data_IF_045987210070
#
_entry.id   IF_045987210070
#
_cell.length_a   1.000
_cell.length_b   1.000
_cell.length_c   1.000
_cell.angle_alpha   90.00
_cell.angle_beta   90.00
_cell.angle_gamma   90.00
#
_symmetry.space_group_name_H-M   'P 1'
#
loop_
_entity.id
_entity.type
_entity.pdbx_description
1 polymer ?
#
# COMPACT_ATOMS: atom_id res chain seq x y z
N UNK A 1 -41.81 50.45 28.54
CA UNK A 1 -41.36 49.39 29.39
C UNK A 1 -41.17 48.17 28.23
N UNK A 2 -40.33 48.02 27.52
CA UNK A 2 -39.49 46.69 26.70
C UNK A 2 -40.33 46.66 25.58
N UNK A 3 -39.34 46.75 24.51
CA UNK A 3 -39.11 46.09 23.19
C UNK A 3 -38.87 44.42 23.59
N UNK A 4 -39.31 43.71 22.43
CA UNK A 4 -38.51 42.85 21.73
C UNK A 4 -39.41 41.69 20.77
N UNK A 5 -39.25 41.98 19.38
CA UNK A 5 -39.57 40.98 18.72
C UNK A 5 -38.63 39.57 18.40
N UNK A 6 -39.28 38.68 18.36
CA UNK A 6 -38.85 37.30 18.45
C UNK A 6 -39.06 36.60 16.91
N UNK A 7 -38.36 36.69 16.08
CA UNK A 7 -38.04 35.62 14.96
C UNK A 7 -37.74 34.20 15.53
N UNK A 8 -38.27 33.15 15.17
CA UNK A 8 -37.16 32.06 15.16
C UNK A 8 -37.58 30.99 14.17
N UNK A 9 -36.24 30.62 13.43
CA UNK A 9 -36.68 30.03 12.30
C UNK A 9 -35.72 28.72 12.36
N UNK A 10 -36.49 27.58 12.22
CA UNK A 10 -35.99 26.11 11.57
C UNK A 10 -34.79 25.61 12.19
N UNK A 11 -34.75 25.00 12.41
CA UNK A 11 -33.70 23.94 13.39
C UNK A 11 -33.61 22.76 11.99
N UNK A 12 -33.20 22.84 11.04
CA UNK A 12 -32.13 21.90 10.11
C UNK A 12 -31.14 21.00 10.74
N UNK A 13 -31.71 19.65 10.37
CA UNK A 13 -30.45 18.43 11.34
C UNK A 13 -29.63 18.69 9.93
N UNK A 14 -27.99 18.60 10.58
CA UNK A 14 -26.92 18.21 9.74
C UNK A 14 -26.02 17.35 10.75
N UNK A 15 -25.23 16.13 10.16
CA UNK A 15 -24.62 15.41 10.71
C UNK A 15 -23.19 15.90 10.94
N UNK A 16 -23.14 15.98 12.39
CA UNK A 16 -22.02 16.82 13.40
C UNK A 16 -20.56 16.04 12.85
N UNK A 17 -19.93 16.91 12.03
CA UNK A 17 -18.35 16.43 11.85
C UNK A 17 -17.54 16.30 13.77
N UNK A 18 -17.21 15.03 13.65
CA UNK A 18 -16.31 14.49 15.00
C UNK A 18 -15.02 14.85 14.11
N UNK A 19 -14.53 15.93 14.32
CA UNK A 19 -13.24 16.65 14.37
C UNK A 19 -12.70 16.59 15.51
N UNK A 20 -11.89 15.14 15.76
CA UNK A 20 -11.10 15.22 17.10
C UNK A 20 -9.91 14.91 16.68
N UNK A 21 -9.03 16.30 16.92
CA UNK A 21 -7.86 16.30 16.93
C UNK A 21 -6.58 15.61 17.72
N UNK A 22 -5.74 14.90 17.39
CA UNK A 22 -4.63 14.63 17.96
C UNK A 22 -3.82 15.18 16.99
N UNK A 23 -2.26 16.06 17.34
CA UNK A 23 -1.62 16.41 16.83
C UNK A 23 -0.31 15.38 16.29
N UNK A 24 -0.70 15.07 15.08
CA UNK A 24 0.67 14.71 14.11
C UNK A 24 1.13 16.30 14.05
N UNK A 25 2.41 16.61 14.55
CA UNK A 25 3.33 17.88 13.66
C UNK A 25 3.45 17.29 12.74
N UNK A 26 3.11 17.25 11.43
CA UNK A 26 3.83 17.00 10.20
C UNK A 26 5.16 17.85 10.03
N UNK A 27 6.25 17.52 10.49
CA UNK A 27 7.86 17.93 10.25
C UNK A 27 7.65 18.92 8.57
N UNK A 28 6.72 19.91 8.28
CA UNK A 28 7.32 20.65 6.98
C UNK A 28 8.29 20.75 6.85
N UNK A 29 9.30 20.62 5.77
CA UNK A 29 10.06 21.70 5.43
C UNK A 29 9.88 23.11 5.11
N UNK A 30 10.19 23.93 5.53
CA UNK A 30 9.70 25.72 5.52
C UNK A 30 9.89 26.08 3.97
N UNK A 31 10.44 25.56 3.27
CA UNK A 31 10.44 25.46 1.80
C UNK A 31 9.51 24.70 0.66
N UNK A 32 8.37 24.43 1.47
CA UNK A 32 7.44 23.61 0.84
C UNK A 32 6.20 24.42 0.49
N UNK A 33 5.40 24.36 -0.54
CA UNK A 33 4.17 25.26 -1.19
C UNK A 33 3.45 24.42 -0.97
N UNK A 34 3.79 23.11 -0.82
CA UNK A 34 2.76 21.92 -0.37
C UNK A 34 1.31 22.21 0.32
N UNK A 35 0.20 21.70 0.16
CA UNK A 35 -0.59 21.69 1.55
C UNK A 35 -0.83 20.06 1.99
N UNK A 36 -1.13 20.27 3.33
CA UNK A 36 -1.04 18.79 4.17
C UNK A 36 -2.76 18.38 4.77
N UNK A 37 -3.48 17.25 5.20
CA UNK A 37 -4.37 17.16 5.51
C UNK A 37 -4.19 15.87 5.92
N UNK A 38 -4.68 15.77 7.22
CA UNK A 38 -4.46 14.31 7.89
C UNK A 38 -5.81 14.43 8.51
N UNK A 39 -6.44 12.88 8.06
CA UNK A 39 -7.78 12.68 8.22
C UNK A 39 -8.00 10.96 8.55
N UNK A 40 -9.39 10.88 9.22
CA UNK A 40 -9.51 9.20 9.55
C UNK A 40 -10.68 9.66 8.75
N UNK A 41 -11.40 8.38 7.97
CA UNK A 41 -12.44 8.31 7.28
C UNK A 41 -13.42 7.29 8.65
N UNK A 42 -14.80 7.37 8.04
CA UNK A 42 -15.94 7.11 8.97
C UNK A 42 -15.60 4.89 9.13
N UNK A 43 -14.92 4.61 8.44
CA UNK A 43 -14.36 3.17 8.16
C UNK A 43 -12.94 3.35 9.01
N UNK A 44 -12.81 4.19 9.82
CA UNK A 44 -11.25 4.32 10.94
C UNK A 44 -10.25 4.10 10.41
N UNK A 45 -10.23 4.11 8.43
CA UNK A 45 -8.92 4.61 7.81
C UNK A 45 -8.40 5.62 7.69
N UNK A 46 -7.25 5.78 8.33
CA UNK A 46 -6.35 7.03 8.04
C UNK A 46 -6.16 7.59 6.88
N UNK A 47 -5.77 8.75 6.19
CA UNK A 47 -5.66 9.10 5.42
C UNK A 47 -4.71 10.24 5.57
N UNK A 48 -3.89 10.44 4.66
CA UNK A 48 -2.75 11.94 4.33
C UNK A 48 -2.75 12.28 2.83
N UNK A 49 -3.71 13.71 2.96
CA UNK A 49 -3.92 14.26 1.87
C UNK A 49 -2.71 15.31 1.37
N UNK A 50 -1.81 15.77 0.67
CA UNK A 50 -1.18 16.34 0.03
C UNK A 50 -1.69 17.28 -1.17
N UNK A 51 -1.99 18.30 -0.87
CA UNK A 51 -2.37 19.23 -2.53
C UNK A 51 -1.31 19.72 -2.79
N UNK A 52 -0.77 19.88 -4.30
CA UNK A 52 0.41 19.95 -4.79
C UNK A 52 -0.47 20.38 -6.45
N UNK A 53 -0.66 21.47 -6.85
CA UNK A 53 -1.22 22.32 -7.92
C UNK A 53 -0.09 22.10 -9.08
N UNK A 54 0.82 21.46 -8.58
CA UNK A 54 2.28 21.93 -9.35
C UNK A 54 2.02 20.55 -10.33
N UNK A 55 1.94 19.32 -9.61
CA UNK A 55 2.14 18.26 -10.00
C UNK A 55 1.67 17.77 -10.71
N UNK A 56 2.32 17.49 -12.33
CA UNK A 56 2.63 16.51 -13.26
C UNK A 56 1.57 15.50 -13.67
N UNK A 57 2.47 14.10 -12.60
CA UNK A 57 1.43 13.16 -11.74
C UNK A 57 1.08 13.12 -10.70
N UNK A 58 -0.32 12.46 -10.33
CA UNK A 58 -0.67 12.57 -9.15
C UNK A 58 -0.50 10.90 -8.26
N UNK A 59 -0.59 10.24 -7.35
CA UNK A 59 0.06 9.15 -6.67
C UNK A 59 -0.64 8.86 -5.84
N UNK A 60 -0.69 7.60 -5.15
CA UNK A 60 -1.42 7.12 -4.19
C UNK A 60 -0.56 5.34 -3.92
N UNK A 61 -0.53 5.20 -2.47
CA UNK A 61 -0.54 4.58 -1.67
C UNK A 61 -1.10 3.72 -0.74
N UNK A 62 -1.27 2.85 -0.68
CA UNK A 62 -2.25 2.19 0.31
C UNK A 62 -1.10 1.09 1.13
N UNK A 63 -1.32 1.06 2.82
CA UNK A 63 -0.16 0.16 3.51
C UNK A 63 -1.41 -1.01 4.25
N UNK A 64 -1.17 -2.14 4.15
CA UNK A 64 -1.41 -3.10 5.11
C UNK A 64 -0.87 -3.26 5.79
N UNK A 65 -0.99 -3.23 7.45
CA UNK A 65 -0.34 -3.71 8.39
C UNK A 65 -0.39 -5.23 8.43
N UNK A 66 -0.40 -5.94 7.49
CA UNK A 66 0.22 -7.19 7.40
C UNK A 66 1.07 -7.52 6.52
N UNK A 67 1.76 -8.48 6.52
CA UNK A 67 2.42 -9.25 5.91
C UNK A 67 3.38 -10.66 5.92
N UNK A 68 4.41 -11.22 5.45
CA UNK A 68 4.91 -12.94 5.72
C UNK A 68 5.01 -13.06 7.36
N UNK A 69 4.92 -12.28 8.16
CA UNK A 69 5.11 -12.70 9.58
C UNK A 69 3.48 -13.31 10.10
N UNK A 70 2.53 -12.93 9.27
CA UNK A 70 1.59 -13.52 9.33
C UNK A 70 0.67 -14.71 8.76
N UNK A 71 1.81 -15.00 7.52
CA UNK A 71 1.44 -16.30 6.65
C UNK A 71 1.48 -17.85 7.64
N UNK A 72 0.23 -18.62 7.16
CA UNK A 72 0.15 -19.62 7.87
C UNK A 72 0.93 -20.90 7.81
N UNK A 73 1.58 -21.31 8.86
CA UNK A 73 3.01 -22.17 8.55
C UNK A 73 2.55 -23.39 7.42
N UNK A 74 1.54 -23.49 6.67
CA UNK A 74 1.49 -24.50 5.73
C UNK A 74 1.23 -23.29 4.50
N UNK A 75 1.34 -22.52 4.45
CA UNK A 75 1.16 -21.80 3.30
C UNK A 75 2.54 -20.61 2.93
N UNK A 76 3.71 -20.72 3.68
CA UNK A 76 4.95 -19.38 3.44
C UNK A 76 4.69 -18.97 1.90
N UNK A 77 4.25 -17.66 2.49
CA UNK A 77 4.50 -16.82 0.90
C UNK A 77 3.69 -16.03 0.93
N UNK A 78 1.86 -16.58 1.31
CA UNK A 78 0.69 -16.31 1.29
C UNK A 78 0.47 -15.07 0.78
N UNK A 79 0.87 -14.07 1.82
CA UNK A 79 0.66 -12.75 2.14
C UNK A 79 1.24 -11.90 0.75
N UNK A 80 2.34 -12.73 -0.08
CA UNK A 80 3.04 -12.40 -1.22
C UNK A 80 2.00 -12.41 -2.36
N UNK A 81 1.73 -13.51 -2.40
CA UNK A 81 0.77 -14.36 -3.25
C UNK A 81 -0.24 -13.25 -3.41
N UNK A 82 -0.95 -13.17 -2.04
CA UNK A 82 -2.12 -12.29 -2.05
C UNK A 82 -1.53 -11.08 -2.60
N UNK A 83 -0.91 -10.47 -2.51
CA UNK A 83 -0.24 -8.94 -3.00
C UNK A 83 -0.52 -8.92 -4.87
N UNK A 84 -0.21 -10.21 -5.57
CA UNK A 84 -0.08 -10.35 -6.78
C UNK A 84 -1.57 -11.08 -7.28
N UNK A 85 -2.56 -11.17 -6.37
CA UNK A 85 -3.51 -11.98 -6.79
C UNK A 85 -5.15 -10.35 -7.04
N UNK A 86 -4.13 -9.36 -6.26
CA UNK A 86 -5.20 -8.34 -6.44
C UNK A 86 -5.23 -7.77 -7.44
N UNK A 87 -4.28 -7.75 -7.98
CA UNK A 87 -4.10 -6.94 -9.57
C UNK A 87 -4.86 -8.50 -10.55
N UNK A 88 -5.24 -9.53 -10.24
CA UNK A 88 -6.16 -10.23 -11.32
C UNK A 88 -7.90 -9.77 -11.18
N UNK A 89 -8.18 -9.09 -11.01
CA UNK A 89 -9.47 -8.78 -11.25
C UNK A 89 -10.36 -8.41 -10.17
N UNK A 90 -11.12 -7.50 -10.46
CA UNK A 90 -12.10 -7.00 -8.87
C UNK A 90 -13.85 -6.89 -9.53
N UNK A 91 -14.54 -7.07 -8.55
CA UNK A 91 -16.44 -7.31 -9.03
C UNK A 91 -16.59 -6.20 -9.85
N UNK A 92 -15.76 -4.83 -9.75
CA UNK A 92 -16.31 -4.08 -10.59
C UNK A 92 -15.37 -3.66 -11.93
N UNK A 93 -14.22 -4.20 -11.78
CA UNK A 93 -13.04 -4.53 -13.10
C UNK A 93 -12.65 -5.80 -12.74
N UNK A 94 -13.36 -6.47 -13.56
CA UNK A 94 -13.19 -7.99 -13.63
C UNK A 94 -12.20 -8.65 -14.37
N UNK A 95 -11.75 -7.88 -15.39
CA UNK A 95 -10.63 -7.92 -16.54
C UNK A 95 -9.23 -8.08 -15.90
N UNK A 96 -8.67 -9.29 -16.06
CA UNK A 96 -7.48 -9.48 -15.54
C UNK A 96 -6.42 -8.61 -16.47
N UNK A 97 -5.46 -7.72 -15.14
CA UNK A 97 -4.54 -7.03 -15.98
C UNK A 97 -5.27 -5.39 -16.23
N UNK A 98 -6.35 -5.34 -15.93
CA UNK A 98 -6.81 -3.72 -16.47
C UNK A 98 -6.40 -2.48 -15.17
N UNK A 99 -6.47 -2.94 -14.30
CA UNK A 99 -5.31 -1.64 -13.72
C UNK A 99 -4.20 -1.44 -14.25
N UNK A 100 -3.53 -2.32 -14.47
CA UNK A 100 -1.99 -2.18 -14.93
C UNK A 100 -2.23 -2.06 -16.73
N UNK A 101 -3.07 -2.25 -17.34
CA UNK A 101 -3.37 -1.64 -18.30
C UNK A 101 -4.21 -0.20 -18.22
N UNK A 102 -4.48 0.06 -17.80
CA UNK A 102 -5.02 1.66 -17.09
C UNK A 102 -3.92 2.56 -17.42
N UNK A 103 -3.66 2.26 -16.01
CA UNK A 103 -2.40 3.06 -15.22
C UNK A 103 -0.89 3.32 -16.66
N UNK A 104 -0.23 1.96 -17.40
CA UNK A 104 0.18 2.25 -18.47
C UNK A 104 0.15 2.86 -19.45
N UNK A 105 -1.96 2.93 -19.83
CA UNK A 105 -1.71 4.24 -20.73
C UNK A 105 -2.48 5.14 -20.80
N UNK A 106 -1.78 5.40 -19.51
CA UNK A 106 -2.43 7.23 -18.96
C UNK A 106 -1.14 7.98 -18.62
N UNK A 107 0.02 7.22 -18.65
CA UNK A 107 2.07 7.92 -18.62
C UNK A 107 1.91 7.55 -17.15
N UNK A 108 1.16 6.20 -16.46
CA UNK A 108 1.59 5.82 -14.90
C UNK A 108 2.60 5.06 -14.46
N UNK A 109 2.68 4.69 -13.51
CA UNK A 109 3.65 3.56 -13.25
C UNK A 109 3.06 3.15 -11.75
N UNK A 110 2.79 1.66 -11.41
CA UNK A 110 2.01 0.73 -10.73
C UNK A 110 3.56 -0.05 -9.77
N UNK A 111 3.54 -0.78 -8.81
CA UNK A 111 4.00 -1.84 -7.98
C UNK A 111 3.52 -1.84 -6.60
N UNK A 112 3.69 -3.05 -6.29
CA UNK A 112 3.83 -3.26 -4.77
C UNK A 112 4.86 -3.83 -3.84
N UNK A 113 5.23 -3.98 -3.13
CA UNK A 113 5.77 -5.22 -2.27
C UNK A 113 5.11 -5.57 -1.04
N UNK A 114 5.55 -6.73 -0.51
CA UNK A 114 5.22 -7.51 0.77
C UNK A 114 6.74 -7.68 1.40
N UNK A 115 6.58 -7.02 2.87
CA UNK A 115 7.49 -7.11 3.70
C UNK A 115 7.19 -8.15 4.81
N UNK A 116 7.93 -8.01 5.78
CA UNK A 116 7.44 -8.89 7.06
C UNK A 116 6.16 -8.52 7.50
N UNK A 117 6.06 -7.52 7.88
CA UNK A 117 5.17 -6.60 8.64
C UNK A 117 4.09 -5.37 8.02
N UNK A 118 3.84 -5.52 6.22
CA UNK A 118 3.09 -4.40 5.89
C UNK A 118 3.62 -4.85 4.52
N UNK A 119 2.52 -5.02 3.48
CA UNK A 119 2.19 -5.09 2.40
C UNK A 119 1.85 -3.62 1.66
N UNK A 120 2.54 -3.29 0.81
CA UNK A 120 2.77 -1.64 0.46
C UNK A 120 1.66 -1.89 -0.93
N UNK A 121 0.80 -1.44 -1.79
CA UNK A 121 0.56 -0.68 -3.16
C UNK A 121 0.72 0.77 -3.45
N UNK A 122 1.06 0.89 -4.69
CA UNK A 122 1.08 2.01 -5.16
C UNK A 122 0.88 2.30 -6.24
N UNK A 123 0.79 3.34 -6.86
CA UNK A 123 0.84 3.77 -8.25
C UNK A 123 1.03 5.65 -8.28
N UNK A 124 1.53 5.73 -9.40
CA UNK A 124 1.22 7.25 -10.31
C UNK A 124 0.91 7.36 -11.48
N UNK A 125 -0.05 8.38 -11.57
CA UNK A 125 -0.67 8.64 -12.73
C UNK A 125 -0.28 9.92 -13.67
N UNK A 126 -0.80 10.43 -15.06
CA UNK A 126 -1.40 11.50 -14.95
C UNK A 126 -2.35 12.07 -14.55
N UNK A 127 -2.00 13.48 -13.92
CA UNK A 127 -3.61 14.05 -12.77
C UNK A 127 -5.08 14.31 -13.76
N UNK A 128 -4.85 14.13 -14.92
CA UNK A 128 -5.86 13.97 -15.66
C UNK A 128 -6.91 12.53 -15.08
N UNK A 129 -6.35 11.75 -15.00
CA UNK A 129 -6.64 10.40 -14.90
C UNK A 129 -7.03 9.79 -13.25
N UNK A 130 -6.50 10.33 -12.39
CA UNK A 130 -6.15 10.50 -10.96
C UNK A 130 -7.53 9.86 -10.67
N UNK A 131 -8.83 10.17 -10.55
CA UNK A 131 -10.11 9.64 -10.14
C UNK A 131 -10.46 8.23 -10.41
N UNK A 132 -10.09 8.14 -11.67
CA UNK A 132 -10.70 6.76 -12.39
C UNK A 132 -9.53 5.68 -11.62
N UNK A 133 -8.66 6.10 -11.90
CA UNK A 133 -6.89 5.14 -11.05
C UNK A 133 -7.61 4.53 -9.77
N UNK A 134 -8.00 5.67 -9.31
CA UNK A 134 -8.26 5.37 -7.49
C UNK A 134 -9.74 4.50 -7.69
N UNK A 135 -10.55 4.84 -8.35
CA UNK A 135 -11.90 4.09 -8.22
C UNK A 135 -11.24 2.62 -8.77
N UNK A 136 -10.68 2.28 -9.79
CA UNK A 136 -9.63 1.23 -9.65
C UNK A 136 -8.91 0.46 -8.83
N UNK A 137 -8.03 1.43 -7.91
CA UNK A 137 -7.36 0.95 -7.23
C UNK A 137 -8.47 0.73 -5.87
N UNK A 138 -9.38 1.48 -5.22
CA UNK A 138 -9.85 0.95 -4.35
C UNK A 138 -10.70 -0.85 -4.33
N UNK A 139 -11.20 -1.06 -5.32
CA UNK A 139 -11.95 -2.15 -5.61
C UNK A 139 -11.04 -3.71 -5.06
N UNK A 140 -9.38 -2.93 -5.20
CA UNK A 140 -8.45 -4.18 -4.88
C UNK A 140 -9.04 -4.46 -2.82
N UNK A 141 -9.41 -3.48 -2.20
CA UNK A 141 -9.51 -3.44 -1.07
C UNK A 141 -10.68 -3.67 -0.23
N UNK A 142 -11.95 -3.64 -1.77
CA UNK A 142 -13.08 -3.54 -1.45
C UNK A 142 -13.68 -5.35 -1.79
N UNK A 143 -13.55 -5.63 -3.38
CA UNK A 143 -14.10 -6.76 -3.64
C UNK A 143 -12.98 -7.39 -4.89
N UNK A 144 -12.24 -7.99 -4.53
CA UNK A 144 -10.85 -8.98 -5.10
C UNK A 144 -11.56 -10.13 -5.36
N UNK A 145 -11.63 -10.04 -7.08
CA UNK A 145 -11.77 -11.98 -7.45
C UNK A 145 -10.91 -13.10 -7.00
N UNK A 146 -10.29 -13.03 -6.89
CA UNK A 146 -9.14 -13.86 -6.34
C UNK A 146 -9.27 -14.93 -8.00
N UNK A 147 -9.99 -14.85 -9.01
CA UNK A 147 -9.95 -15.91 -10.01
C UNK A 147 -9.00 -17.07 -10.04
N UNK A 148 -10.02 -18.28 -9.87
CA UNK A 148 -9.32 -19.63 -10.18
C UNK A 148 -8.60 -19.82 -11.15
N UNK A 149 -9.05 -19.34 -12.18
CA UNK A 149 -8.38 -19.37 -13.45
C UNK A 149 -6.68 -19.06 -13.79
N UNK A 150 -6.58 -17.64 -13.05
CA UNK A 150 -5.30 -16.88 -12.98
C UNK A 150 -4.31 -17.75 -12.07
N UNK A 151 -5.17 -18.28 -10.65
CA UNK A 151 -4.42 -18.43 -9.57
C UNK A 151 -2.99 -19.50 -10.10
N UNK A 152 -2.81 -20.63 -10.84
CA UNK A 152 -2.11 -21.12 -11.05
C UNK A 152 -1.25 -20.37 -11.98
N UNK A 153 -1.24 -19.11 -12.67
CA UNK A 153 -0.62 -18.70 -13.62
C UNK A 153 0.30 -18.06 -12.58
N UNK A 154 -0.37 -17.14 -11.74
CA UNK A 154 0.06 -16.08 -10.87
C UNK A 154 1.25 -16.79 -9.93
N UNK A 155 1.30 -18.15 -9.25
CA UNK A 155 1.90 -18.78 -8.81
C UNK A 155 3.63 -19.23 -9.12
N UNK A 156 3.17 -19.33 -10.64
CA UNK A 156 3.92 -19.88 -11.27
C UNK A 156 5.12 -18.68 -11.36
N UNK A 157 4.57 -17.60 -11.67
CA UNK A 157 5.04 -16.02 -11.41
C UNK A 157 5.88 -16.29 -10.11
N UNK A 158 5.24 -16.13 -8.93
CA UNK A 158 5.71 -16.09 -7.76
C UNK A 158 6.89 -16.97 -7.60
N UNK A 159 6.63 -18.48 -8.06
CA UNK A 159 8.25 -19.27 -7.86
C UNK A 159 8.97 -19.11 -9.05
N UNK A 160 8.74 -17.87 -10.26
CA UNK A 160 9.67 -17.85 -11.27
C UNK A 160 10.98 -16.99 -10.19
N UNK A 161 10.06 -15.78 -9.55
CA UNK A 161 10.40 -14.10 -8.57
C UNK A 161 11.55 -15.01 -7.96
N UNK A 162 11.26 -16.18 -7.10
CA UNK A 162 11.56 -16.91 -6.48
C UNK A 162 13.54 -18.01 -6.78
N UNK A 163 13.03 -17.84 -7.78
CA UNK A 163 14.11 -18.77 -8.16
C UNK A 163 15.20 -17.81 -9.07
N UNK A 164 14.40 -16.49 -9.10
CA UNK A 164 15.70 -15.59 -9.33
C UNK A 164 16.20 -14.84 -8.40
N UNK A 165 16.03 -14.69 -6.99
CA UNK A 165 16.22 -14.32 -6.14
C UNK A 165 17.65 -15.23 -5.10
N UNK A 166 17.01 -16.34 -5.46
CA UNK A 166 18.23 -17.84 -5.38
C UNK A 166 19.52 -17.59 -5.71
N UNK A 167 19.68 -16.37 -6.88
CA UNK A 167 20.70 -16.05 -7.66
C UNK A 167 21.41 -14.68 -6.89
N UNK A 168 20.82 -14.17 -5.79
CA UNK A 168 21.16 -12.74 -5.54
C UNK A 168 21.76 -13.00 -4.21
N UNK A 169 22.90 -12.68 -3.46
CA UNK A 169 23.40 -12.84 -2.01
C UNK A 169 22.61 -12.30 -1.21
N UNK A 170 22.14 -11.04 -1.61
CA UNK A 170 21.42 -10.28 -0.45
C UNK A 170 20.28 -11.40 -0.08
N UNK A 171 19.27 -11.26 -1.04
CA UNK A 171 18.25 -12.38 -0.82
C UNK A 171 18.55 -13.73 0.17
N UNK A 172 19.66 -14.50 -0.74
CA UNK A 172 20.38 -15.68 0.37
C UNK A 172 20.97 -15.56 1.70
N UNK A 173 21.23 -14.36 1.72
CA UNK A 173 21.83 -13.74 3.46
C UNK A 173 20.37 -13.58 3.73
N UNK A 174 19.83 -12.85 3.94
CA UNK A 174 18.65 -13.01 4.51
C UNK A 174 17.77 -14.24 4.84
N UNK A 175 17.68 -15.23 3.75
CA UNK A 175 16.89 -16.27 4.34
C UNK A 175 17.62 -17.32 5.38
N UNK A 176 19.22 -16.95 5.13
CA UNK A 176 20.34 -17.45 6.13
C UNK A 176 19.90 -16.92 7.52
N UNK A 177 19.88 -15.62 8.10
CA UNK A 177 19.67 -15.28 8.82
C UNK A 177 17.97 -15.65 9.45
N UNK A 178 17.28 -15.32 8.89
CA UNK A 178 15.83 -16.05 8.98
C UNK A 178 15.90 -17.41 9.47
N UNK A 179 16.56 -18.46 8.96
CA UNK A 179 17.03 -20.05 9.27
C UNK A 179 17.79 -20.28 10.52
N UNK A 180 18.42 -19.34 10.61
CA UNK A 180 19.67 -19.34 12.15
C UNK A 180 18.45 -18.66 13.39
N UNK A 181 17.49 -17.86 13.18
CA UNK A 181 16.17 -17.45 13.88
C UNK A 181 15.67 -18.86 14.97
N UNK A 182 15.21 -18.55 15.92
CA UNK A 182 14.15 -19.29 16.68
C UNK A 182 12.84 -19.93 15.41
N UNK A 183 12.80 -21.62 15.59
CA UNK A 183 11.77 -21.55 14.55
C UNK A 183 10.53 -21.60 14.96
N UNK A 184 9.85 -21.17 16.46
CA UNK A 184 8.89 -20.96 16.55
C UNK A 184 8.51 -19.45 16.47
N UNK A 185 9.94 -18.73 16.22
CA UNK A 185 9.48 -17.28 16.09
C UNK A 185 8.91 -17.06 14.21
N UNK A 186 8.29 -15.62 14.26
CA UNK A 186 7.24 -15.51 13.31
C UNK A 186 8.87 -14.68 12.15
N UNK A 187 9.56 -14.39 12.32
CA UNK A 187 10.66 -13.80 11.28
C UNK A 187 11.36 -15.38 10.71
N UNK A 188 11.28 -16.22 11.54
CA UNK A 188 11.51 -18.12 10.53
C UNK A 188 11.07 -17.83 9.41
N UNK A 189 10.12 -17.81 9.18
CA UNK A 189 8.99 -17.99 8.26
C UNK A 189 9.68 -17.85 6.28
N UNK A 190 9.61 -18.66 5.67
CA UNK A 190 10.21 -18.26 4.38
C UNK A 190 8.89 -17.20 3.64
N UNK A 191 9.25 -15.80 3.11
CA UNK A 191 8.52 -14.62 3.00
C UNK A 191 7.88 -14.47 1.55
N UNK A 192 8.80 -15.14 0.61
CA UNK A 192 8.61 -15.19 -0.96
C UNK A 192 7.60 -16.19 -1.59
N UNK A 193 7.35 -17.10 -0.69
CA UNK A 193 6.60 -18.20 -1.47
C UNK A 193 7.39 -19.13 -2.80
N UNK A 194 6.86 -20.17 -2.98
CA UNK A 194 7.25 -21.10 -4.42
C UNK A 194 6.38 -21.86 -4.51
N UNK A 195 6.40 -23.01 -5.82
CA UNK A 195 5.27 -23.62 -6.03
C UNK A 195 5.49 -24.85 -4.91
N UNK A 196 6.48 -24.72 -4.19
CA UNK A 196 6.40 -25.83 -2.65
C UNK A 196 5.45 -25.48 -1.46
N UNK A 197 5.84 -24.42 -1.38
CA UNK A 197 5.09 -23.89 -0.58
C UNK A 197 3.70 -23.39 -0.49
N UNK A 198 3.32 -22.87 -1.46
CA UNK A 198 2.13 -22.20 -2.04
C UNK A 198 0.84 -23.19 -2.42
N UNK A 199 1.74 -24.36 -3.39
CA UNK A 199 0.84 -25.38 -3.37
C UNK A 199 1.70 -26.72 -2.88
N UNK A 200 1.98 -27.02 -1.72
CA UNK A 200 2.59 -28.44 -1.63
C UNK A 200 1.74 -29.78 -1.80
N UNK A 201 2.72 -30.25 -2.05
CA UNK A 201 2.32 -32.05 -3.00
C UNK A 201 0.89 -32.51 -2.47
N UNK A 202 0.35 -33.06 -2.90
CA UNK A 202 -1.27 -33.33 -2.75
C UNK A 202 -2.08 -32.39 -2.22
N UNK A 203 -1.74 -30.94 -2.20
CA UNK A 203 -2.97 -30.10 -2.13
C UNK A 203 -3.54 -29.31 -3.45
N UNK A 204 -4.63 -28.78 -3.49
CA UNK A 204 -5.48 -28.50 -4.50
C UNK A 204 -5.33 -27.32 -4.70
N UNK A 205 -5.39 -26.33 -6.30
CA UNK A 205 -5.17 -25.32 -6.42
C UNK A 205 -6.78 -24.18 -5.63
N UNK A 206 -7.48 -25.07 -5.81
CA UNK A 206 -8.80 -24.43 -4.68
C UNK A 206 -8.89 -24.49 -3.39
N UNK A 207 -7.42 -24.84 -2.47
CA UNK A 207 -7.23 -24.97 -1.10
C UNK A 207 -6.46 -23.86 -1.19
N UNK A 208 -5.36 -23.47 -1.70
CA UNK A 208 -4.41 -22.15 -2.29
C UNK A 208 -5.21 -20.88 -2.44
N UNK A 209 -6.50 -21.02 -3.14
CA UNK A 209 -7.30 -19.97 -3.41
C UNK A 209 -8.40 -19.73 -2.08
N UNK A 210 -8.44 -20.82 -1.41
CA UNK A 210 -9.58 -20.40 -0.01
C UNK A 210 -8.54 -19.85 1.18
N UNK A 211 -7.24 -20.40 1.39
CA UNK A 211 -6.13 -19.69 2.40
C UNK A 211 -5.93 -18.56 1.76
N UNK A 212 -5.61 -18.08 0.64
CA UNK A 212 -5.70 -16.72 0.05
C UNK A 212 -7.14 -15.39 0.55
N UNK A 213 -8.18 -16.57 -0.04
CA UNK A 213 -9.29 -15.50 0.40
C UNK A 213 -9.61 -15.63 2.15
N UNK A 214 -9.61 -16.38 2.68
CA UNK A 214 -9.54 -16.38 4.33
C UNK A 214 -8.40 -15.13 5.05
N UNK A 215 -7.08 -14.68 4.45
CA UNK A 215 -5.67 -14.26 4.86
C UNK A 215 -6.43 -12.82 4.41
N UNK A 216 -7.43 -12.92 3.32
CA UNK A 216 -7.91 -11.32 3.10
C UNK A 216 -8.59 -11.02 3.99
N UNK A 217 -9.94 -11.96 4.04
CA UNK A 217 -10.79 -11.69 5.36
C UNK A 217 -10.45 -11.46 6.58
N UNK A 218 -9.41 -11.51 7.03
CA UNK A 218 -8.77 -12.06 8.37
C UNK A 218 -7.97 -10.89 8.59
N UNK A 219 -7.60 -10.62 7.52
CA UNK A 219 -6.01 -9.49 7.64
C UNK A 219 -6.20 -7.90 7.31
N UNK A 220 -7.19 -8.03 6.00
CA UNK A 220 -7.39 -6.85 5.27
C UNK A 220 -8.31 -5.82 5.69
N UNK A 221 -7.86 -4.75 6.93
CA UNK A 221 -9.08 -4.39 7.72
C UNK A 221 -8.24 -3.00 8.10
N UNK A 222 -8.85 -1.70 7.04
CA UNK A 222 -9.39 -0.50 7.68
C UNK A 222 -8.36 -0.15 9.06
N UNK A 223 -8.42 -1.14 10.01
CA UNK A 223 -8.14 -0.80 11.72
C UNK A 223 -6.64 -1.21 11.72
N UNK A 224 -6.17 -1.97 10.41
CA UNK A 224 -4.74 -1.62 10.20
C UNK A 224 -3.93 -0.66 8.87
N UNK A 225 -4.90 -0.11 8.10
CA UNK A 225 -4.53 0.53 6.79
C UNK A 225 -4.14 2.29 7.23
N UNK A 226 -3.58 2.67 6.37
CA UNK A 226 -3.16 3.69 6.11
C UNK A 226 -3.04 3.98 4.71
N UNK A 227 -3.43 5.29 3.82
CA UNK A 227 -3.83 5.52 2.56
C UNK A 227 -3.22 6.87 2.29
N UNK A 228 -2.61 6.99 1.78
CA UNK A 228 -1.61 8.49 0.97
C UNK A 228 -1.97 9.10 -0.22
N UNK A 229 -2.76 9.60 -0.45
CA UNK A 229 -3.04 10.82 -1.57
C UNK A 229 -2.21 12.18 -1.85
N UNK A 230 -1.75 12.18 -3.15
CA UNK A 230 -1.07 13.03 -3.87
C UNK A 230 -1.71 13.83 -5.34
N UNK A 231 -1.93 14.89 -5.31
CA UNK A 231 -2.94 15.75 -6.40
C UNK A 231 -2.73 16.99 -6.73
N UNK A 232 -3.12 17.52 -7.67
CA UNK A 232 -3.58 18.67 -7.80
C UNK A 232 -5.22 19.60 -7.88
N UNK A 233 -5.40 18.22 -6.78
CA UNK A 233 -6.85 18.81 -6.50
C UNK A 233 -6.71 19.79 -4.87
N UNK A 234 -7.80 20.31 -4.47
CA UNK A 234 -7.26 20.76 -3.22
C UNK A 234 -8.01 19.80 -2.30
N UNK A 235 -7.56 19.98 -0.62
CA UNK A 235 -7.71 19.37 -0.18
C UNK A 235 -9.01 18.84 0.26
N UNK A 236 -10.03 20.02 -0.05
CA UNK A 236 -11.56 19.09 -0.05
C UNK A 236 -11.68 18.09 -0.71
N UNK A 237 -11.57 18.53 -2.16
CA UNK A 237 -11.71 17.95 -3.39
C UNK A 237 -10.92 16.19 -2.88
N UNK A 238 -9.57 16.16 -2.84
CA UNK A 238 -9.09 14.73 -2.56
C UNK A 238 -9.72 14.36 -1.25
N UNK A 239 -10.36 14.80 -0.13
CA UNK A 239 -11.01 14.41 1.40
C UNK A 239 -12.63 13.77 0.31
N UNK A 240 -13.22 14.50 -0.23
CA UNK A 240 -14.57 13.79 -0.77
C UNK A 240 -13.69 12.79 -1.99
N UNK A 241 -12.88 12.54 -2.73
CA UNK A 241 -12.55 11.31 -3.42
C UNK A 241 -12.20 9.94 -2.47
N UNK A 242 -10.97 10.42 -1.23
CA UNK A 242 -10.64 9.54 -0.14
C UNK A 242 -11.90 8.65 0.24
N UNK A 243 -13.55 9.91 0.91
CA UNK A 243 -14.22 9.22 1.15
C UNK A 243 -15.02 8.46 0.48
N UNK A 244 -15.49 8.91 -1.02
CA UNK A 244 -16.25 8.02 -1.72
C UNK A 244 -15.74 6.75 -2.56
N UNK A 245 -14.63 6.85 -2.51
CA UNK A 245 -13.59 5.71 -2.71
C UNK A 245 -13.13 4.11 -2.03
N UNK A 246 -13.22 4.95 -0.39
CA UNK A 246 -12.36 4.22 -0.13
C UNK A 246 -13.09 4.06 2.10
N UNK A 247 -14.05 4.81 1.80
CA UNK A 247 -15.30 4.02 2.56
C UNK A 247 -15.76 3.08 2.85
N UNK A 248 -15.82 2.29 1.74
CA UNK A 248 -16.58 0.71 1.69
C UNK A 248 -15.23 -0.15 1.42
N UNK A 249 -14.22 0.12 2.43
CA UNK A 249 -13.33 -1.25 2.92
C UNK A 249 -14.08 -1.22 4.02
N UNK A 250 -14.15 -2.66 4.19
CA UNK A 250 -14.17 -3.35 5.95
C UNK A 250 -13.42 -2.78 7.16
N UNK A 251 -14.20 -2.45 7.75
CA UNK A 251 -13.26 -2.08 8.85
C UNK A 251 -13.56 -3.68 10.14
N UNK A 252 -12.85 -4.21 11.00
CA UNK A 252 -12.90 -4.96 11.81
C UNK A 252 -11.68 -4.94 12.57
N UNK A 253 -11.27 -5.75 13.98
CA UNK A 253 -10.10 -6.13 14.40
C UNK A 253 -9.53 -7.38 14.20
N UNK A 254 -8.34 -6.53 13.94
CA UNK A 254 -7.25 -7.89 13.42
C UNK A 254 -6.97 -8.31 14.34
N UNK A 255 -6.66 -9.63 14.33
CA UNK A 255 -6.08 -10.51 15.74
C UNK A 255 -4.90 -10.08 16.09
N UNK A 256 -4.01 -10.33 17.24
CA UNK A 256 -3.17 -9.55 17.69
C UNK A 256 -1.55 -10.49 17.34
N UNK A 257 -0.79 -10.43 16.93
CA UNK A 257 0.24 -11.46 16.85
C UNK A 257 1.03 -11.86 18.71
N UNK A 258 0.79 -13.24 19.11
CA UNK A 258 1.71 -13.32 20.11
C UNK A 258 2.93 -12.91 20.72
N UNK A 259 2.03 -12.54 21.45
CA UNK A 259 2.97 -11.17 22.63
C UNK A 259 4.59 -12.16 23.07
N UNK A 260 4.10 -13.29 23.25
CA UNK A 260 5.18 -14.18 24.13
C UNK A 260 6.33 -14.89 23.07
N UNK A 261 5.91 -14.76 21.73
CA UNK A 261 6.45 -15.21 20.54
C UNK A 261 7.70 -14.09 20.16
N UNK A 262 6.55 -12.82 19.92
CA UNK A 262 7.22 -11.60 18.84
C UNK A 262 7.83 -10.96 20.15
N UNK A 263 7.31 -11.04 21.59
CA UNK A 263 7.80 -10.02 22.95
C UNK A 263 7.63 -9.00 22.82
N UNK A 264 6.82 -8.56 23.78
CA UNK A 264 5.75 -7.38 24.41
C UNK A 264 5.99 -6.37 23.85
N UNK A 265 7.35 -5.86 23.78
CA UNK A 265 7.59 -4.23 23.15
C UNK A 265 7.25 -4.27 21.62
N UNK A 266 8.02 -5.59 21.06
CA UNK A 266 7.37 -5.92 19.47
C UNK A 266 6.00 -5.32 19.07
N UNK A 267 5.31 -5.89 19.76
CA UNK A 267 3.50 -6.10 19.79
C UNK A 267 3.29 -4.64 20.12
N UNK A 268 3.86 -4.13 21.30
CA UNK A 268 3.25 -2.89 21.23
C UNK A 268 3.68 -1.72 20.12
N UNK A 269 4.71 -1.64 19.41
CA UNK A 269 5.63 -1.12 18.23
C UNK A 269 4.43 -1.51 16.98
N UNK A 270 4.38 -2.23 17.04
CA UNK A 270 3.02 -3.51 16.10
C UNK A 270 1.72 -2.14 16.09
N UNK A 271 1.25 -2.00 17.57
CA UNK A 271 -0.15 -1.44 17.53
C UNK A 271 0.31 0.00 17.54
N UNK A 272 1.20 0.64 17.66
CA UNK A 272 1.64 2.02 17.57
C UNK A 272 2.22 2.07 15.62
N UNK A 273 2.44 1.41 15.35
CA UNK A 273 3.10 1.81 13.80
C UNK A 273 2.13 2.10 13.08
N UNK A 274 1.10 1.40 13.72
CA UNK A 274 -0.49 1.92 12.77
C UNK A 274 -0.58 3.81 12.57
N UNK A 275 0.02 4.46 13.65
CA UNK A 275 0.71 5.74 13.64
C UNK A 275 1.47 6.04 12.85
N UNK A 276 2.50 5.45 12.36
CA UNK A 276 3.27 5.51 11.77
C UNK A 276 3.43 5.02 9.99
N UNK A 277 2.28 4.34 10.07
CA UNK A 277 2.07 3.93 8.88
C UNK A 277 1.80 5.35 7.61
N UNK A 278 1.31 5.91 8.19
CA UNK A 278 0.87 7.54 7.93
C UNK A 278 2.25 8.31 7.53
N UNK A 279 2.56 8.20 8.54
CA UNK A 279 4.45 8.63 8.47
C UNK A 279 5.17 7.76 6.77
N UNK A 280 5.04 6.53 7.08
CA UNK A 280 5.32 6.07 5.89
C UNK A 280 4.96 6.04 4.72
N UNK A 281 4.19 6.32 4.48
CA UNK A 281 2.58 7.05 3.42
C UNK A 281 3.35 8.14 3.14
N UNK A 282 4.04 9.41 4.47
CA UNK A 282 4.28 10.62 3.97
C UNK A 282 5.52 10.44 3.76
N UNK A 283 6.63 9.18 4.00
CA UNK A 283 7.93 9.21 3.57
C UNK A 283 7.71 8.93 2.14
N UNK A 284 6.82 7.82 2.23
CA UNK A 284 6.87 7.26 0.00
C UNK A 284 6.33 8.52 -0.55
N UNK A 285 5.64 9.29 -0.23
CA UNK A 285 5.17 10.20 -0.62
C UNK A 285 6.49 11.30 -1.15
N UNK A 286 6.99 11.33 -0.06
CA UNK A 286 8.19 12.93 0.41
C UNK A 286 9.14 12.05 -0.75
N UNK A 287 9.32 10.80 -0.85
CA UNK A 287 10.93 10.43 -1.15
C UNK A 287 10.20 9.73 -2.90
N UNK A 288 8.95 9.61 -3.26
CA UNK A 288 9.03 9.67 -5.01
C UNK A 288 8.84 10.96 -5.17
N UNK A 289 8.11 12.34 -4.74
CA UNK A 289 8.20 13.84 -5.18
C UNK A 289 10.41 14.24 -5.20
N UNK A 290 10.88 14.29 -3.73
CA UNK A 290 11.96 14.27 -3.97
C UNK A 290 13.11 13.82 -4.95
N UNK A 291 12.93 12.66 -5.11
CA UNK A 291 13.45 11.48 -5.97
C UNK A 291 13.96 12.67 -7.23
N UNK A 292 12.12 12.29 -7.67
CA UNK A 292 12.38 13.45 -9.01
C UNK A 292 12.70 14.60 -8.99
N UNK A 293 12.64 15.70 -8.43
CA UNK A 293 13.24 16.66 -8.13
C UNK A 293 14.43 16.85 -8.51
N UNK A 294 15.47 15.66 -7.47
CA UNK A 294 16.88 15.31 -8.06
C UNK A 294 17.09 15.01 -9.41
N UNK A 295 16.52 13.97 -9.85
CA UNK A 295 16.56 13.61 -11.04
C UNK A 295 16.57 14.93 -12.10
N UNK A 296 15.43 15.56 -12.02
CA UNK A 296 15.35 17.17 -13.29
C UNK A 296 15.95 18.46 -12.89
N UNK A 297 16.89 17.71 -11.61
CA UNK A 297 18.03 18.62 -11.38
C UNK A 297 19.63 18.00 -12.26
N UNK A 298 19.65 16.91 -12.18
CA UNK A 298 20.86 16.29 -12.25
C UNK A 298 20.63 15.83 -13.90
N UNK A 299 18.82 15.42 -14.71
CA UNK A 299 19.28 15.83 -15.76
C UNK A 299 19.08 16.92 -16.73
N UNK A 300 18.68 18.06 -15.93
CA UNK A 300 19.24 19.34 -16.86
C UNK A 300 21.07 19.96 -16.54
N UNK A 301 21.23 19.09 -15.32
CA UNK A 301 23.29 19.11 -15.60
C UNK A 301 23.63 18.45 -16.26
N UNK A 302 23.30 17.06 -16.77
CA UNK A 302 23.90 16.33 -17.56
C UNK A 302 23.07 15.94 -19.21
N UNK A 303 22.20 17.22 -19.35
CA UNK A 303 21.64 16.93 -20.58
C UNK A 303 22.82 17.77 -22.07
N UNK A 304 24.18 17.82 -21.41
CA UNK A 304 25.13 18.57 -21.97
C UNK A 304 25.87 17.41 -22.76
N UNK A 305 25.68 15.96 -22.14
CA UNK A 305 26.29 15.29 -22.57
C UNK A 305 25.47 13.45 -22.94
N UNK A 306 25.73 13.38 -24.20
CA UNK A 306 25.35 11.92 -24.68
C UNK A 306 23.58 11.61 -25.16
N UNK A 307 23.40 11.57 -26.35
CA UNK A 307 22.28 10.68 -27.05
C UNK A 307 22.59 9.50 -27.39
N UNK A 308 21.70 8.28 -27.18
CA UNK A 308 21.65 7.33 -27.85
C UNK A 308 22.52 6.15 -27.04
N UNK A 309 20.68 5.40 -26.47
CA UNK A 309 21.16 3.62 -26.67
C UNK A 309 19.91 3.16 -25.54
N UNK A 310 18.63 2.70 -26.83
CA UNK A 310 17.89 1.88 -26.84
C UNK A 310 18.04 0.75 -25.86
N UNK A 311 17.35 -0.14 -24.42
CA UNK A 311 17.69 -0.96 -24.11
C UNK A 311 16.68 -0.97 -22.70
N UNK A 312 15.58 -1.93 -22.53
CA UNK A 312 14.98 -1.57 -21.13
C UNK A 312 15.98 -1.55 -19.96
N UNK A 313 16.33 -0.52 -19.38
CA UNK A 313 16.82 -0.93 -18.13
C UNK A 313 15.78 -0.31 -17.41
N UNK A 314 15.12 -1.23 -16.25
CA UNK A 314 14.58 -1.20 -14.91
C UNK A 314 15.72 0.55 -14.61
N UNK A 315 14.72 1.13 -14.40
CA UNK A 315 14.94 3.04 -13.94
C UNK A 315 15.90 2.62 -12.72
N UNK A 316 16.79 2.94 -12.78
CA UNK A 316 17.42 2.85 -11.74
C UNK A 316 17.14 3.32 -9.94
N UNK A 317 16.06 4.12 -10.67
CA UNK A 317 15.48 5.68 -8.94
C UNK A 317 14.86 4.25 -9.06
N UNK A 318 13.52 3.15 -9.84
CA UNK A 318 12.58 2.51 -9.67
C UNK A 318 13.32 1.11 -8.27
N UNK A 319 14.54 0.98 -8.54
CA UNK A 319 15.68 -0.11 -7.70
C UNK A 319 15.58 0.14 -6.43
N UNK A 320 16.04 2.12 -6.78
CA UNK A 320 16.30 2.41 -5.37
C UNK A 320 15.13 2.57 -4.53
N UNK A 321 13.68 3.07 -5.05
CA UNK A 321 12.89 3.22 -3.95
C UNK A 321 11.87 1.70 -3.85
N UNK A 322 12.16 0.88 -4.88
CA UNK A 322 11.70 -0.58 -4.59
C UNK A 322 12.52 -0.93 -3.13
N UNK A 323 13.76 -0.86 -3.53
CA UNK A 323 15.03 -0.95 -2.02
C UNK A 323 14.48 0.11 -0.93
N UNK A 324 13.89 1.10 -1.02
CA UNK A 324 13.54 2.10 0.23
C UNK A 324 11.68 1.50 0.69
N UNK A 325 11.35 1.14 -0.30
CA UNK A 325 10.04 0.29 0.10
C UNK A 325 10.09 -0.85 0.79
N UNK A 326 10.97 -2.03 0.74
CA UNK A 326 12.08 -3.13 0.89
C UNK A 326 12.29 -2.61 2.35
N UNK A 327 13.12 -1.60 2.26
CA UNK A 327 13.67 -0.94 3.80
C UNK A 327 13.10 -0.81 4.69
N UNK A 328 11.57 -0.07 4.35
CA UNK A 328 10.29 0.52 4.94
C UNK A 328 9.40 -0.45 5.66
N UNK A 329 9.90 -1.82 4.78
CA UNK A 329 8.93 -3.45 4.90
C UNK A 329 9.78 -4.42 5.97
N UNK A 330 10.90 -3.44 6.56
CA UNK A 330 12.05 -4.60 7.29
C UNK A 330 12.60 -3.11 8.59
N UNK A 331 12.61 -1.85 8.01
CA UNK A 331 12.73 -0.92 9.28
C UNK A 331 11.12 -1.14 10.27
N UNK A 332 11.18 -1.86 11.28
CA UNK A 332 10.45 -1.73 12.09
C UNK A 332 9.67 -3.16 12.03
#
# INVERSE_FOLDING_TARGET
>A
MKETTNFESKIESGPVICLMSSDIAMIKSAFTTKQFRLITLMNKLRVILVSDIFVDKCASCLIVGTGSIRDPPDRNGLSHFLEHMLFMGTKKYPDEGEFAKFISSHGGNYNASTGQRTTNYFFDIDSAYFKEALDRFSQFFISPLFNESCTMRELNIVHSEHQKNQRTDLFRLGQIMRNLCNKDHYYHKFSTGSLQTLNPDGSSILETRERLIQYFNKYYSTSIMALGLVGKQSLDELQQIAEEYFSPIANFDVPTIDEEILGKEFVQQLSESSQQYTQICSDLIRDYYLGKNKKNKDEKENEQQHDDKDGQREDIWELEWKKKCEKYGDLH
#
